data_IF_300670864237
#
_entry.id   IF_300670864237
#
_cell.length_a   1.000
_cell.length_b   1.000
_cell.length_c   1.000
_cell.angle_alpha   90.00
_cell.angle_beta   90.00
_cell.angle_gamma   90.00
#
_symmetry.space_group_name_H-M   'P 1'
#
loop_
_entity.id
_entity.type
_entity.pdbx_description
1 polymer ?
#
# COMPACT_ATOMS: atom_id res chain seq x y z
N UNK A 1 15.10 14.78 14.34
CA UNK A 1 14.30 15.57 13.86
C UNK A 1 14.65 14.61 12.34
N UNK A 2 13.39 13.84 12.37
CA UNK A 2 13.89 13.13 10.69
C UNK A 2 12.40 12.94 9.95
N UNK A 3 11.91 13.98 10.14
CA UNK A 3 10.68 14.19 9.24
C UNK A 3 11.42 14.24 7.60
N UNK A 4 11.42 12.73 7.28
CA UNK A 4 11.68 12.93 5.37
C UNK A 4 10.48 13.17 4.58
N UNK A 5 10.64 14.03 3.47
CA UNK A 5 9.79 14.66 3.33
C UNK A 5 10.28 14.28 0.99
N UNK A 6 9.14 13.33 0.61
CA UNK A 6 9.33 12.89 -1.00
C UNK A 6 8.33 13.49 -1.61
N UNK A 7 8.60 13.72 -2.93
CA UNK A 7 7.60 14.60 -3.81
C UNK A 7 7.81 13.29 -4.97
N UNK A 8 6.83 12.89 -5.37
CA UNK A 8 6.49 11.70 -6.48
C UNK A 8 5.38 11.99 -7.29
N UNK A 9 5.85 11.83 -8.52
CA UNK A 9 4.96 11.89 -9.81
C UNK A 9 4.28 10.46 -10.38
N UNK A 10 3.03 9.73 -9.96
CA UNK A 10 3.06 8.83 -10.54
C UNK A 10 2.27 9.55 -11.73
N UNK A 11 2.64 9.05 -13.10
CA UNK A 11 2.04 8.92 -14.41
C UNK A 11 1.63 7.20 -14.84
N UNK A 12 0.06 7.62 -15.12
CA UNK A 12 -0.50 6.46 -15.66
C UNK A 12 -0.93 6.18 -16.56
N UNK A 13 -0.71 4.93 -16.95
CA UNK A 13 -0.55 4.46 -18.18
C UNK A 13 -1.38 4.68 -19.26
N UNK A 14 -2.84 4.39 -18.78
CA UNK A 14 -3.90 5.20 -19.64
C UNK A 14 -4.67 6.17 -19.18
N UNK A 15 -5.30 7.03 -19.86
CA UNK A 15 -6.11 8.37 -20.02
C UNK A 15 -7.46 8.49 -20.83
N UNK A 16 -8.36 9.14 -20.22
CA UNK A 16 -8.75 9.05 -18.55
C UNK A 16 -8.80 7.46 -18.42
N UNK A 17 -9.15 7.56 -17.20
CA UNK A 17 -9.26 6.50 -15.99
C UNK A 17 -10.43 5.99 -16.30
N UNK A 18 -10.99 4.99 -16.11
CA UNK A 18 -12.08 3.99 -16.36
C UNK A 18 -13.15 4.67 -15.05
N UNK A 19 -14.24 5.46 -14.90
CA UNK A 19 -14.70 5.88 -14.15
C UNK A 19 -15.65 4.75 -13.25
N UNK A 20 -15.76 3.73 -14.02
CA UNK A 20 -16.76 2.65 -12.91
C UNK A 20 -15.63 1.29 -12.64
N UNK A 21 -14.03 2.56 -12.56
CA UNK A 21 -13.51 1.37 -11.28
C UNK A 21 -12.77 2.89 -10.38
N UNK A 22 -12.48 1.82 -9.35
CA UNK A 22 -11.87 2.49 -7.69
C UNK A 22 -10.23 2.06 -8.00
N UNK A 23 -9.55 3.39 -7.75
CA UNK A 23 -8.28 3.61 -7.82
C UNK A 23 -7.72 3.55 -6.51
N UNK A 24 -6.63 3.14 -6.13
CA UNK A 24 -6.13 3.46 -4.89
C UNK A 24 -4.58 3.51 -4.84
N UNK A 25 -3.86 4.76 -4.67
CA UNK A 25 -1.86 4.44 -4.14
C UNK A 25 -2.33 3.25 -2.76
N UNK A 26 -1.57 2.53 -2.89
CA UNK A 26 -0.07 1.73 -1.81
C UNK A 26 0.64 2.17 -1.99
N UNK A 27 1.34 2.35 -0.30
CA UNK A 27 2.70 2.83 -0.13
C UNK A 27 2.91 1.51 0.47
N UNK A 28 4.13 0.52 0.66
CA UNK A 28 4.56 -0.22 1.50
C UNK A 28 6.17 0.57 2.00
N UNK A 29 6.42 0.18 3.37
CA UNK A 29 7.63 0.21 3.71
C UNK A 29 8.68 -1.12 4.03
N UNK A 30 10.13 -0.61 3.64
CA UNK A 30 10.68 -1.88 4.22
C UNK A 30 12.22 -1.04 4.81
N UNK A 31 12.16 -1.72 5.84
CA UNK A 31 13.59 -1.36 6.46
C UNK A 31 14.87 -1.35 5.20
N UNK A 32 15.44 -0.43 5.15
CA UNK A 32 16.89 0.19 4.30
C UNK A 32 17.38 -1.05 4.07
N UNK A 33 17.48 -2.22 5.37
CA UNK A 33 19.50 -2.80 5.65
C UNK A 33 18.93 -4.20 5.27
N UNK A 34 17.84 -4.71 5.41
CA UNK A 34 17.37 -5.54 5.89
C UNK A 34 16.00 -6.38 4.65
N UNK A 35 15.84 -5.47 3.59
CA UNK A 35 14.42 -5.59 3.02
C UNK A 35 13.24 -6.06 3.59
N UNK A 36 13.22 -6.41 4.90
CA UNK A 36 11.96 -6.83 5.55
C UNK A 36 11.01 -5.73 5.68
N UNK A 37 9.71 -6.20 5.00
CA UNK A 37 9.06 -5.10 5.07
C UNK A 37 8.39 -4.96 6.32
N UNK A 38 7.98 -3.96 6.71
CA UNK A 38 7.42 -2.87 7.73
C UNK A 38 5.64 -2.71 7.93
N UNK A 39 5.18 -2.36 6.94
CA UNK A 39 3.83 -1.79 7.04
C UNK A 39 3.11 -1.11 5.53
N UNK A 40 2.07 -1.20 5.07
CA UNK A 40 1.35 -0.82 3.92
C UNK A 40 0.49 0.20 4.63
N UNK A 41 -0.04 1.47 3.16
CA UNK A 41 -0.49 2.44 3.71
C UNK A 41 -1.58 2.30 2.41
N UNK A 42 -2.62 2.53 2.12
CA UNK A 42 -3.73 2.75 1.34
C UNK A 42 -4.17 3.70 1.20
N UNK A 43 -4.23 4.70 -0.17
CA UNK A 43 -5.00 5.91 -0.45
C UNK A 43 -6.21 6.11 -1.45
N UNK A 44 -7.57 6.20 -1.32
CA UNK A 44 -8.19 6.08 -2.54
C UNK A 44 -8.49 7.31 -3.06
N UNK A 45 -7.82 7.37 -4.47
CA UNK A 45 -7.75 8.40 -5.87
C UNK A 45 -9.55 8.70 -5.83
N UNK A 46 -10.06 9.74 -5.46
CA UNK A 46 -11.05 10.02 -4.95
C UNK A 46 -11.44 10.82 -6.48
N UNK A 47 -10.90 11.33 -7.17
CA UNK A 47 -10.92 12.21 -8.21
C UNK A 47 -10.23 11.27 -9.65
N UNK A 48 -10.72 10.18 -10.05
CA UNK A 48 -9.65 9.91 -11.14
C UNK A 48 -9.87 10.79 -12.62
N UNK A 49 -10.86 11.49 -12.47
CA UNK A 49 -11.34 11.98 -14.27
C UNK A 49 -10.74 13.46 -13.89
N UNK A 50 -9.68 13.60 -12.87
CA UNK A 50 -8.97 15.13 -13.10
C UNK A 50 -7.51 14.74 -14.11
N UNK A 51 -7.34 15.79 -14.89
CA UNK A 51 -5.85 15.26 -15.58
C UNK A 51 -4.97 15.48 -14.42
N UNK A 52 -5.01 15.67 -13.03
CA UNK A 52 -3.52 15.89 -12.17
C UNK A 52 -4.42 15.96 -10.95
N UNK A 53 -4.15 14.45 -10.13
CA UNK A 53 -4.47 14.67 -8.91
C UNK A 53 -3.37 14.54 -8.17
N UNK A 54 -3.23 15.50 -7.28
CA UNK A 54 -2.43 15.55 -5.80
C UNK A 54 -2.60 14.98 -4.73
N UNK A 55 -1.60 14.02 -4.39
CA UNK A 55 -1.77 13.35 -3.29
C UNK A 55 -0.93 13.85 -2.22
N UNK A 56 -0.98 14.18 -0.98
CA UNK A 56 -0.37 14.97 0.07
C UNK A 56 -0.30 14.49 1.63
N UNK A 57 0.26 13.43 1.66
CA UNK A 57 -0.04 12.76 2.58
C UNK A 57 1.34 12.32 3.47
N UNK A 58 1.18 12.46 5.23
CA UNK A 58 2.18 12.35 6.00
C UNK A 58 1.87 10.67 6.82
N UNK A 59 3.07 10.24 6.42
CA UNK A 59 3.35 8.54 6.86
C UNK A 59 3.80 8.54 8.11
N UNK A 60 2.78 7.87 8.92
CA UNK A 60 3.63 7.56 10.64
C UNK A 60 4.26 6.18 10.44
N UNK A 61 5.09 5.92 10.65
CA UNK A 61 5.72 5.06 10.56
C UNK A 61 5.67 3.88 11.55
N UNK A 62 5.44 2.88 12.32
CA UNK A 62 5.16 2.61 13.42
C UNK A 62 6.98 1.88 13.88
N UNK A 63 6.97 1.68 15.40
CA UNK A 63 8.06 1.75 15.39
C UNK A 63 8.54 -0.02 15.72
N UNK A 64 7.25 -0.75 15.59
CA UNK A 64 7.21 -2.46 15.32
C UNK A 64 7.13 -2.40 13.70
N UNK A 65 7.30 -3.96 13.52
CA UNK A 65 6.37 -4.01 12.17
C UNK A 65 5.16 -4.81 12.52
N UNK A 66 4.41 -4.00 11.12
CA UNK A 66 2.66 -4.11 11.36
C UNK A 66 2.96 -5.95 11.54
N UNK A 67 2.98 -6.57 12.01
CA UNK A 67 2.84 -7.91 12.12
C UNK A 67 1.36 -8.80 10.97
N UNK A 68 1.72 -9.87 10.24
CA UNK A 68 0.92 -10.74 9.72
C UNK A 68 -0.67 -10.44 10.56
N UNK A 69 -1.76 -10.11 9.79
CA UNK A 69 -3.15 -10.54 10.71
C UNK A 69 -3.54 -12.04 10.63
N UNK A 70 -3.90 -12.34 11.07
CA UNK A 70 -4.47 -13.66 11.46
C UNK A 70 -5.47 -14.65 10.80
N UNK A 71 -6.30 -13.74 10.05
CA UNK A 71 -7.18 -14.17 9.10
C UNK A 71 -7.58 -13.13 7.75
N UNK A 72 -7.39 -13.64 6.60
CA UNK A 72 -7.79 -12.85 5.80
C UNK A 72 -8.87 -13.66 4.93
N UNK A 73 -9.96 -12.49 4.60
CA UNK A 73 -11.05 -13.66 3.67
C UNK A 73 -11.27 -12.74 1.72
N UNK A 74 -10.74 -13.76 1.31
CA UNK A 74 -10.28 -15.10 1.07
C UNK A 74 -8.67 -15.15 1.60
N UNK A 75 -8.74 -16.86 2.04
CA UNK A 75 -7.18 -17.21 2.53
C UNK A 75 -6.29 -17.06 1.59
N UNK A 76 -5.04 -16.54 2.19
CA UNK A 76 -4.07 -16.10 1.01
C UNK A 76 -3.05 -17.31 1.07
N UNK A 77 -3.47 -17.96 -0.15
CA UNK A 77 -2.63 -19.38 -0.44
C UNK A 77 -0.78 -19.47 -0.39
N UNK A 78 -0.20 -18.75 -1.03
CA UNK A 78 0.72 -18.11 -1.40
C UNK A 78 1.50 -16.90 -0.97
N UNK A 79 0.87 -16.16 0.17
CA UNK A 79 1.43 -15.52 0.98
C UNK A 79 1.26 -15.37 2.24
N UNK A 80 1.22 -13.77 2.85
CA UNK A 80 0.86 -13.76 4.25
C UNK A 80 -0.18 -12.64 3.95
N UNK A 81 -1.18 -12.82 4.79
CA UNK A 81 -2.23 -11.86 5.36
C UNK A 81 -1.71 -10.67 6.15
N UNK A 82 -2.11 -9.42 5.81
CA UNK A 82 -1.78 -8.34 6.49
C UNK A 82 -3.18 -7.03 6.22
N UNK A 83 -3.11 -5.78 7.09
CA UNK A 83 -3.62 -4.87 6.94
C UNK A 83 -2.96 -3.65 6.68
N UNK A 84 -4.06 -2.57 6.31
CA UNK A 84 -3.02 -1.27 5.91
C UNK A 84 -3.15 -0.67 7.58
N UNK A 85 -1.87 0.34 7.56
CA UNK A 85 -1.87 0.68 8.79
C UNK A 85 -2.66 1.85 8.97
N UNK A 86 -3.17 2.20 7.68
CA UNK A 86 -4.79 3.63 8.04
C UNK A 86 -6.28 2.68 7.71
N UNK A 87 -6.10 1.77 7.54
CA UNK A 87 -7.14 0.95 7.14
C UNK A 87 -7.37 -0.32 7.87
N UNK A 88 -7.23 -0.70 9.36
CA UNK A 88 -7.70 -1.70 9.97
C UNK A 88 -8.46 -2.96 9.16
N UNK A 89 -9.40 -2.35 8.80
CA UNK A 89 -10.51 -3.19 8.04
C UNK A 89 -10.37 -3.99 6.83
N UNK A 90 -9.30 -3.18 6.79
CA UNK A 90 -9.04 -3.71 5.14
C UNK A 90 -7.51 -4.77 4.86
N UNK A 91 -7.59 -5.69 4.67
CA UNK A 91 -6.91 -7.10 4.45
C UNK A 91 -6.10 -6.95 2.90
N UNK A 92 -5.05 -7.30 2.77
CA UNK A 92 -4.24 -7.78 1.71
C UNK A 92 -3.39 -9.14 1.76
N UNK A 93 -2.77 -9.60 0.66
CA UNK A 93 -2.35 -10.92 0.43
C UNK A 93 -0.91 -10.31 0.20
N UNK A 94 0.08 -10.44 0.86
CA UNK A 94 1.63 -10.29 0.35
C UNK A 94 1.94 -11.43 0.29
N UNK A 95 2.31 -11.52 -1.01
CA UNK A 95 3.10 -12.73 -1.87
C UNK A 95 4.53 -12.55 -1.24
N UNK A 96 5.07 -14.07 -1.08
CA UNK A 96 6.53 -14.01 -0.35
C UNK A 96 7.35 -14.86 -1.78
N UNK A 97 8.24 -13.86 -1.59
CA UNK A 97 8.86 -13.78 -3.11
C UNK A 97 9.32 -15.10 -3.72
N UNK A 98 9.62 -16.03 -2.14
CA UNK A 98 10.26 -17.13 -2.26
C UNK A 98 9.67 -18.49 -1.88
N UNK A 99 7.98 -18.49 -2.36
CA UNK A 99 7.22 -19.57 -1.98
C UNK A 99 7.52 -20.50 -3.11
N UNK A 100 7.49 -21.39 -2.82
CA UNK A 100 7.49 -22.75 -3.74
C UNK A 100 6.16 -23.09 -4.43
N UNK A 101 6.63 -23.52 -6.07
CA UNK A 101 5.27 -23.00 -6.78
C UNK A 101 4.90 -24.66 -6.66
#
# INVERSE_FOLDING_TARGET
NCDAKFDVYLVYSVRPKNPLKNYSVIIDAFNKLTLKYRASWIFPVRFPFLPVHRLAIRLIVPPSTFGPHKSCTPSCIHGQCFTYVNDQSSTFCRCEWNAPI
#
